data_IF_201011766570
#
_entry.id   IF_201011766570
#
_cell.length_a   1.000
_cell.length_b   1.000
_cell.length_c   1.000
_cell.angle_alpha   90.00
_cell.angle_beta   90.00
_cell.angle_gamma   90.00
#
_symmetry.space_group_name_H-M   'P 1'
#
loop_
_entity.id
_entity.type
_entity.pdbx_description
1 polymer ?
#
# COMPACT_ATOMS: atom_id res chain seq x y z
N UNK A 1 -11.91 5.30 -27.68
CA UNK A 1 -11.10 4.44 -26.83
C UNK A 1 -10.44 2.95 -26.82
N UNK A 2 -9.81 2.78 -27.68
CA UNK A 2 -9.21 1.76 -28.10
C UNK A 2 -8.11 0.92 -27.56
N UNK A 3 -7.20 1.92 -26.57
CA UNK A 3 -6.24 1.99 -26.19
C UNK A 3 -6.41 0.82 -24.85
N UNK A 4 -7.53 0.88 -23.76
CA UNK A 4 -8.28 0.15 -22.96
C UNK A 4 -8.23 -1.20 -23.59
N UNK A 5 -8.78 -1.54 -24.42
CA UNK A 5 -8.27 -3.03 -24.96
C UNK A 5 -7.08 -3.46 -25.71
N UNK A 6 -6.58 -2.67 -25.71
CA UNK A 6 -4.47 -3.00 -25.91
C UNK A 6 -3.96 -4.18 -25.31
N UNK A 7 -3.89 -5.32 -25.42
CA UNK A 7 -3.66 -6.87 -24.91
C UNK A 7 -1.81 -6.25 -24.46
N UNK A 8 -1.45 -6.38 -23.41
CA UNK A 8 -0.01 -6.23 -23.17
C UNK A 8 0.87 -7.97 -23.89
N UNK A 9 1.75 -7.04 -23.79
CA UNK A 9 3.11 -8.21 -24.37
C UNK A 9 3.18 -9.53 -23.35
N UNK A 10 3.17 -10.74 -24.04
CA UNK A 10 3.07 -11.82 -22.97
C UNK A 10 4.77 -11.86 -22.44
N UNK A 11 5.90 -11.54 -22.58
CA UNK A 11 6.89 -10.85 -21.55
C UNK A 11 6.74 -10.12 -20.59
N UNK A 12 5.98 -8.93 -20.44
CA UNK A 12 5.54 -8.32 -19.54
C UNK A 12 4.61 -8.70 -18.78
N UNK A 13 3.89 -9.92 -18.95
CA UNK A 13 2.71 -10.39 -17.93
C UNK A 13 3.14 -11.57 -17.61
N UNK A 14 3.00 -11.97 -16.31
CA UNK A 14 2.64 -13.57 -15.70
C UNK A 14 1.32 -13.61 -15.49
N UNK A 15 1.15 -15.01 -15.79
CA UNK A 15 -0.52 -15.58 -15.29
C UNK A 15 0.05 -16.29 -14.29
N UNK A 16 1.28 -16.77 -13.71
CA UNK A 16 1.50 -17.96 -12.82
C UNK A 16 0.93 -19.03 -13.28
N UNK A 17 0.24 -19.02 -14.28
CA UNK A 17 -0.35 -20.86 -14.81
C UNK A 17 -1.91 -20.77 -14.70
N UNK A 18 -2.38 -19.60 -13.97
CA UNK A 18 -3.95 -19.11 -13.68
C UNK A 18 -4.44 -19.01 -14.99
N UNK A 19 -5.67 -19.75 -15.01
CA UNK A 19 -6.68 -19.31 -16.32
C UNK A 19 -7.28 -18.58 -16.31
N UNK A 20 -7.96 -17.74 -17.25
CA UNK A 20 -8.68 -16.48 -17.56
C UNK A 20 -10.09 -16.80 -16.85
N UNK A 21 -9.80 -15.91 -15.91
CA UNK A 21 -10.51 -15.70 -14.84
C UNK A 21 -12.41 -14.71 -15.42
N UNK A 22 -13.32 -15.08 -15.57
CA UNK A 22 -14.62 -14.43 -16.23
C UNK A 22 -15.08 -13.65 -14.67
N UNK A 23 -14.82 -14.49 -13.56
CA UNK A 23 -15.31 -13.98 -12.67
C UNK A 23 -14.41 -12.55 -11.49
N UNK A 24 -13.32 -11.98 -12.38
CA UNK A 24 -12.38 -11.74 -11.29
C UNK A 24 -12.58 -10.00 -11.48
N UNK A 25 -12.40 -9.68 -10.43
CA UNK A 25 -12.57 -8.06 -9.74
C UNK A 25 -12.34 -7.19 -10.69
N UNK A 26 -11.07 -7.80 -11.56
CA UNK A 26 -10.52 -6.85 -12.38
C UNK A 26 -11.13 -6.60 -14.36
N UNK A 27 -11.92 -7.62 -13.89
CA UNK A 27 -12.67 -7.84 -15.77
C UNK A 27 -13.72 -6.78 -15.67
N UNK A 28 -13.78 -5.87 -16.94
CA UNK A 28 -14.37 -5.22 -17.14
C UNK A 28 -15.78 -5.35 -17.60
N UNK A 29 -16.98 -4.74 -17.81
CA UNK A 29 -18.16 -5.72 -18.30
C UNK A 29 -18.18 -5.35 -19.73
N UNK A 30 -19.52 -6.08 -20.50
CA UNK A 30 -19.45 -6.16 -21.45
C UNK A 30 -19.95 -4.86 -22.38
N UNK A 31 -20.45 -3.86 -21.81
CA UNK A 31 -20.39 -2.52 -22.53
C UNK A 31 -19.08 -1.17 -21.74
N UNK A 32 -18.26 -2.32 -21.39
CA UNK A 32 -16.98 -0.96 -21.41
C UNK A 32 -16.93 0.34 -22.07
N UNK A 33 -16.64 1.24 -21.95
CA UNK A 33 -16.24 2.25 -22.78
C UNK A 33 -17.34 2.10 -24.18
N UNK A 34 -18.41 1.65 -24.42
CA UNK A 34 -19.15 1.37 -25.65
C UNK A 34 -20.51 2.12 -25.34
N UNK A 35 -20.39 3.13 -24.80
CA UNK A 35 -21.55 4.15 -24.12
C UNK A 35 -22.65 3.26 -24.37
N UNK A 36 -22.89 2.24 -23.54
CA UNK A 36 -23.78 1.23 -23.25
C UNK A 36 -24.23 0.08 -24.43
N UNK A 37 -23.18 0.45 -25.47
CA UNK A 37 -22.94 -1.14 -26.46
C UNK A 37 -22.47 -1.89 -26.38
N UNK A 38 -22.59 -3.39 -27.11
CA UNK A 38 -21.53 -4.07 -26.29
C UNK A 38 -19.95 -3.99 -27.17
N UNK A 39 -18.69 -4.15 -25.92
CA UNK A 39 -17.68 -3.40 -26.46
C UNK A 39 -16.71 -5.17 -26.59
N UNK A 40 -17.17 -6.20 -25.52
CA UNK A 40 -16.42 -7.31 -24.96
C UNK A 40 -17.49 -8.16 -24.98
N UNK A 41 -17.05 -9.26 -26.07
CA UNK A 41 -18.05 -10.97 -26.32
C UNK A 41 -17.18 -11.64 -25.86
N UNK A 42 -17.76 -12.48 -24.95
CA UNK A 42 -17.24 -13.62 -24.12
C UNK A 42 -16.96 -14.80 -25.45
N UNK A 43 -15.98 -15.41 -25.49
CA UNK A 43 -15.98 -16.79 -26.57
C UNK A 43 -16.76 -17.99 -26.26
N UNK A 44 -17.00 -18.21 -24.57
CA UNK A 44 -17.77 -19.01 -24.29
C UNK A 44 -19.42 -18.13 -23.73
N UNK A 45 -20.58 -18.34 -24.48
CA UNK A 45 -21.61 -17.61 -24.10
C UNK A 45 -22.52 -17.43 -23.02
N UNK A 46 -22.42 -18.69 -22.86
CA UNK A 46 -22.40 -18.93 -21.26
C UNK A 46 -21.87 -17.92 -19.76
N UNK A 47 -20.92 -17.29 -20.27
CA UNK A 47 -19.81 -16.27 -19.60
C UNK A 47 -20.15 -15.03 -20.04
N UNK A 48 -21.22 -14.48 -20.76
CA UNK A 48 -21.43 -13.27 -21.22
C UNK A 48 -22.01 -12.66 -20.57
N UNK A 49 -22.60 -12.71 -19.23
CA UNK A 49 -23.49 -12.38 -18.20
C UNK A 49 -23.63 -12.64 -16.63
N UNK A 50 -21.64 -12.78 -16.82
CA UNK A 50 -20.87 -12.99 -15.64
C UNK A 50 -20.04 -11.87 -15.31
N UNK A 51 -19.17 -11.42 -16.87
CA UNK A 51 -17.69 -10.43 -16.86
C UNK A 51 -18.33 -8.94 -15.91
N UNK A 52 -17.18 -8.74 -15.22
CA UNK A 52 -17.84 -7.43 -14.58
C UNK A 52 -18.95 -7.17 -13.55
N UNK A 53 -19.36 -8.26 -13.31
CA UNK A 53 -20.49 -8.31 -12.26
C UNK A 53 -20.01 -8.61 -10.83
N UNK A 54 -18.26 -8.87 -11.20
CA UNK A 54 -17.80 -9.12 -9.25
C UNK A 54 -18.23 -8.08 -8.53
N UNK A 55 -18.52 -9.07 -7.40
CA UNK A 55 -18.78 -7.96 -5.48
C UNK A 55 -17.49 -7.89 -4.86
N UNK A 56 -16.67 -9.11 -5.01
CA UNK A 56 -14.81 -8.98 -4.71
C UNK A 56 -14.23 -9.68 -5.20
N UNK A 57 -13.21 -10.18 -4.80
CA UNK A 57 -12.06 -10.80 -4.95
C UNK A 57 -12.69 -12.40 -5.47
N UNK A 58 -12.61 -12.46 -6.43
CA UNK A 58 -12.80 -14.34 -6.99
C UNK A 58 -11.75 -14.91 -5.97
N UNK A 59 -12.17 -16.53 -6.11
CA UNK A 59 -10.97 -17.11 -5.71
C UNK A 59 -9.72 -17.37 -6.27
N UNK A 60 -9.73 -17.24 -7.92
CA UNK A 60 -8.69 -17.12 -8.58
C UNK A 60 -7.50 -15.66 -8.12
N UNK A 61 -8.58 -14.33 -8.10
CA UNK A 61 -8.08 -13.25 -7.79
C UNK A 61 -6.50 -13.39 -6.97
N UNK A 62 -7.73 -13.95 -5.58
CA UNK A 62 -7.11 -14.80 -4.31
C UNK A 62 -5.91 -15.39 -4.35
N UNK A 63 -6.05 -16.72 -5.06
CA UNK A 63 -4.95 -17.65 -5.44
C UNK A 63 -3.42 -16.56 -6.27
N UNK A 64 -3.83 -15.77 -7.69
CA UNK A 64 -2.87 -15.42 -8.34
C UNK A 64 -2.05 -14.12 -7.49
N UNK A 65 -2.82 -13.72 -6.69
CA UNK A 65 -2.13 -12.63 -5.39
C UNK A 65 -1.18 -12.93 -4.81
N UNK A 66 -1.96 -14.28 -4.14
CA UNK A 66 -0.70 -15.11 -2.93
C UNK A 66 0.31 -15.86 -3.55
N UNK A 67 -0.09 -16.42 -4.97
CA UNK A 67 0.80 -16.95 -5.54
C UNK A 67 2.24 -16.02 -6.11
N UNK A 68 1.65 -14.79 -6.26
CA UNK A 68 2.82 -13.79 -6.94
C UNK A 68 3.51 -13.32 -5.71
N UNK A 69 3.20 -13.21 -4.20
CA UNK A 69 3.81 -12.60 -3.28
C UNK A 69 3.82 -13.90 -2.14
N UNK A 70 3.92 -14.95 -2.75
CA UNK A 70 4.44 -15.67 -1.99
C UNK A 70 3.87 -15.61 -0.15
N UNK A 71 2.34 -15.73 -0.25
CA UNK A 71 1.85 -15.58 1.07
C UNK A 71 1.52 -16.98 1.48
N UNK A 72 1.61 -17.52 2.34
CA UNK A 72 1.80 -18.73 3.09
C UNK A 72 0.75 -19.01 4.18
N UNK A 73 -0.42 -19.13 3.58
CA UNK A 73 -1.84 -18.84 4.33
C UNK A 73 -2.27 -19.66 5.42
N UNK A 74 -2.73 -18.09 6.29
CA UNK A 74 -3.29 -18.97 7.54
C UNK A 74 -4.29 -18.30 7.99
N UNK A 75 -5.30 -17.18 7.16
CA UNK A 75 -6.23 -16.84 7.72
C UNK A 75 -7.36 -17.27 7.31
N UNK A 76 -8.29 -18.10 7.56
CA UNK A 76 -9.40 -18.52 6.87
C UNK A 76 -10.34 -17.48 6.18
N UNK A 77 -11.11 -17.81 4.81
CA UNK A 77 -11.94 -16.68 4.45
C UNK A 77 -13.23 -16.28 5.73
N UNK A 78 -12.97 -15.34 6.17
CA UNK A 78 -13.93 -14.74 6.64
C UNK A 78 -15.87 -15.39 6.09
N UNK A 79 -15.94 -16.36 6.33
CA UNK A 79 -17.89 -16.71 6.03
C UNK A 79 -19.17 -16.25 6.40
N UNK A 80 -19.10 -14.84 6.22
CA UNK A 80 -20.08 -14.15 6.69
C UNK A 80 -20.11 -12.92 5.58
N UNK A 81 -21.36 -12.23 5.06
CA UNK A 81 -22.04 -11.17 4.71
C UNK A 81 -20.97 -10.13 5.23
N UNK A 82 -20.56 -9.13 4.55
CA UNK A 82 -19.32 -7.96 5.31
C UNK A 82 -20.90 -6.98 5.26
N UNK A 83 -21.29 -7.31 7.55
CA UNK A 83 -22.00 -6.05 7.73
C UNK A 83 -21.21 -4.94 8.22
N UNK A 84 -20.45 -4.44 7.76
CA UNK A 84 -19.23 -3.20 7.96
C UNK A 84 -18.47 -3.16 7.14
N UNK A 85 -18.72 -1.71 6.42
CA UNK A 85 -17.34 -1.62 5.61
C UNK A 85 -16.22 -1.47 6.30
N UNK A 86 -15.04 -1.60 5.30
CA UNK A 86 -14.20 -2.37 5.87
C UNK A 86 -12.83 -1.51 6.54
N UNK A 87 -13.84 -1.03 8.12
CA UNK A 87 -12.41 -0.39 8.20
C UNK A 87 -11.62 -0.99 9.46
N UNK A 88 -11.22 -2.40 8.80
CA UNK A 88 -9.66 -2.73 9.25
C UNK A 88 -9.12 -2.94 8.49
N UNK A 89 -8.48 -2.26 8.03
CA UNK A 89 -6.53 -2.62 7.20
C UNK A 89 -5.97 -3.38 7.87
N UNK A 90 -5.44 -4.56 7.74
CA UNK A 90 -4.27 -5.11 8.57
C UNK A 90 -4.20 -5.06 9.41
N UNK A 91 -4.34 -5.47 10.41
CA UNK A 91 -3.88 -5.11 12.18
C UNK A 91 -2.30 -5.26 11.92
N UNK A 92 -1.81 -4.30 11.80
CA UNK A 92 -0.33 -4.55 11.55
C UNK A 92 -0.13 -4.39 12.75
N UNK A 93 0.64 -6.22 13.54
CA UNK A 93 1.34 -6.50 14.24
C UNK A 93 2.58 -5.58 14.83
N UNK A 94 2.89 -5.51 15.76
CA UNK A 94 3.47 -4.23 16.50
C UNK A 94 5.27 -4.42 16.70
N UNK A 95 5.27 -5.54 15.76
CA UNK A 95 7.26 -5.61 16.17
C UNK A 95 7.92 -5.21 15.09
N UNK A 96 7.61 -4.85 13.92
CA UNK A 96 8.75 -4.88 12.69
C UNK A 96 8.39 -3.18 13.05
N UNK A 97 9.67 -2.69 13.59
CA UNK A 97 10.25 -1.14 13.37
C UNK A 97 11.86 -1.25 12.76
N UNK A 98 12.10 -0.80 11.97
CA UNK A 98 13.33 -0.38 11.61
C UNK A 98 14.31 0.65 12.67
N UNK A 99 15.62 -0.04 12.57
CA UNK A 99 16.41 0.86 13.70
C UNK A 99 16.84 2.45 12.42
N UNK A 100 17.48 3.56 13.00
CA UNK A 100 18.00 4.61 12.69
C UNK A 100 19.09 4.22 11.76
N UNK A 101 19.07 4.48 9.95
CA UNK A 101 19.84 4.15 9.53
C UNK A 101 19.82 2.82 9.13
N UNK A 102 18.38 2.20 8.82
CA UNK A 102 18.22 0.56 8.42
C UNK A 102 17.32 0.70 7.98
N UNK A 103 17.01 0.38 6.75
CA UNK A 103 15.64 -0.15 5.47
C UNK A 103 15.53 -1.28 5.42
N UNK A 104 14.57 -1.57 5.45
CA UNK A 104 13.81 -3.31 5.89
C UNK A 104 12.99 -3.92 4.34
N UNK A 105 12.80 -2.59 3.97
CA UNK A 105 12.27 -2.91 2.43
C UNK A 105 13.24 -2.32 1.51
N UNK A 106 13.51 -3.58 0.50
CA UNK A 106 14.65 -2.59 -0.70
C UNK A 106 13.84 -1.07 -1.55
N UNK A 107 12.67 -1.18 -1.51
CA UNK A 107 12.41 -0.46 -2.25
C UNK A 107 12.02 0.88 -1.82
N UNK A 108 12.82 1.09 -0.38
CA UNK A 108 12.56 2.47 0.22
C UNK A 108 13.48 3.97 -0.38
N UNK A 109 14.79 3.12 -0.94
CA UNK A 109 15.05 4.72 -1.55
C UNK A 109 14.11 5.01 -2.87
N UNK A 110 13.68 4.07 -3.89
CA UNK A 110 12.07 4.44 -4.85
C UNK A 110 11.35 5.09 -3.93
N UNK A 111 10.68 4.81 -2.83
CA UNK A 111 9.60 5.34 -2.21
C UNK A 111 10.19 6.24 -2.00
N UNK A 112 11.00 6.66 -0.98
CA UNK A 112 11.42 8.14 -1.03
C UNK A 112 11.78 9.32 -1.61
N UNK A 113 12.52 8.23 -2.71
CA UNK A 113 12.50 9.57 -3.97
C UNK A 113 11.22 10.50 -4.74
N UNK A 114 10.65 9.51 -4.62
CA UNK A 114 8.87 9.81 -5.32
C UNK A 114 8.35 10.43 -4.09
N UNK A 115 8.64 10.87 -2.99
CA UNK A 115 7.97 11.73 -2.29
C UNK A 115 7.41 10.94 -0.81
N UNK A 116 7.27 9.42 -0.65
CA UNK A 116 6.24 8.76 -0.11
C UNK A 116 6.83 8.96 1.50
N UNK A 117 8.08 9.64 1.72
CA UNK A 117 8.15 9.62 3.04
C UNK A 117 7.33 11.02 3.72
N UNK A 118 6.83 11.75 2.88
CA UNK A 118 5.81 13.24 2.95
C UNK A 118 4.57 13.09 2.56
N UNK A 119 4.15 11.87 2.36
CA UNK A 119 2.56 11.63 1.78
C UNK A 119 1.69 11.96 2.59
N UNK A 120 0.59 12.58 2.50
CA UNK A 120 -0.74 12.67 3.13
C UNK A 120 -1.60 11.50 3.82
N UNK A 121 -1.37 10.41 2.94
CA UNK A 121 -2.26 9.15 3.04
C UNK A 121 -1.33 8.80 4.86
N UNK A 122 -2.01 8.55 5.88
CA UNK A 122 -1.11 8.14 6.99
C UNK A 122 -1.01 6.16 6.96
N UNK A 123 -1.72 5.16 5.94
CA UNK A 123 -1.29 4.23 6.03
C UNK A 123 0.07 4.25 5.37
N UNK A 124 0.28 4.74 4.13
CA UNK A 124 1.62 5.23 3.66
C UNK A 124 3.19 5.77 4.64
N UNK A 125 2.09 6.76 5.37
CA UNK A 125 3.34 7.69 5.82
C UNK A 125 3.67 6.91 7.03
N UNK A 126 2.77 5.87 7.78
CA UNK A 126 3.16 4.54 8.78
C UNK A 126 4.32 3.47 8.24
N UNK A 127 3.96 3.11 6.85
CA UNK A 127 4.75 1.92 6.18
C UNK A 127 6.61 2.91 6.10
N UNK A 128 5.98 3.77 5.59
CA UNK A 128 7.35 4.51 5.22
C UNK A 128 8.57 4.81 6.68
N UNK A 129 7.56 5.54 7.82
CA UNK A 129 8.38 5.34 9.28
C UNK A 129 8.86 4.35 9.52
N UNK A 130 7.77 2.78 9.44
CA UNK A 130 8.18 1.72 10.08
C UNK A 130 9.28 0.87 9.27
N UNK A 131 9.43 1.20 8.09
CA UNK A 131 10.70 0.63 7.81
C UNK A 131 11.52 0.83 6.84
N UNK A 132 11.64 2.00 6.57
CA UNK A 132 12.25 3.22 5.54
C UNK A 132 13.40 3.97 6.47
N UNK A 133 13.86 3.40 7.68
CA UNK A 133 14.81 4.62 8.63
C UNK A 133 15.66 5.09 7.91
N UNK A 134 16.51 4.98 6.84
CA UNK A 134 17.96 5.17 6.59
C UNK A 134 17.06 5.87 5.35
N UNK A 135 16.20 5.83 4.25
CA UNK A 135 16.15 6.62 2.90
C UNK A 135 14.79 6.89 3.10
N UNK A 136 13.84 6.98 4.34
CA UNK A 136 13.32 8.32 4.87
C UNK A 136 13.65 9.40 5.41
N UNK A 137 15.03 8.92 5.65
CA UNK A 137 15.90 9.88 7.01
C UNK A 137 15.48 10.81 7.15
N UNK A 138 14.81 10.68 8.61
CA UNK A 138 13.66 11.85 9.59
C UNK A 138 14.90 12.44 9.85
N UNK A 139 15.94 13.91 9.88
CA UNK A 139 16.48 14.37 10.25
C UNK A 139 16.69 14.54 11.82
N UNK A 140 15.19 14.14 12.46
CA UNK A 140 15.31 13.85 13.64
C UNK A 140 16.23 13.09 14.43
N UNK A 141 17.01 13.74 14.75
CA UNK A 141 17.70 13.96 15.46
C UNK A 141 17.91 14.95 16.81
N UNK A 142 18.46 13.95 18.31
CA UNK A 142 19.18 14.89 19.29
C UNK A 142 20.68 15.77 18.75
N UNK A 143 21.34 16.85 18.61
CA UNK A 143 22.31 16.97 18.22
C UNK A 143 23.22 17.52 19.65
N UNK A 144 22.65 17.39 20.94
CA UNK A 144 23.59 17.55 22.11
C UNK A 144 22.32 16.40 23.14
N UNK A 145 23.53 16.44 23.72
CA UNK A 145 22.69 15.56 24.78
C UNK A 145 22.18 15.72 25.78
N UNK A 146 21.68 17.51 25.73
CA UNK A 146 21.23 18.12 26.75
C UNK A 146 19.49 18.11 26.47
N UNK A 147 19.16 17.73 25.17
CA UNK A 147 18.24 17.84 24.61
C UNK A 147 17.13 17.89 25.26
N UNK A 148 17.11 16.30 25.72
CA UNK A 148 16.34 15.78 27.16
C UNK A 148 15.74 16.91 28.25
N UNK A 149 16.70 17.19 28.30
CA UNK A 149 16.55 17.71 29.73
C UNK A 149 16.10 19.41 29.76
N UNK A 150 16.38 20.12 28.65
CA UNK A 150 15.63 21.20 28.23
C UNK A 150 14.37 21.25 27.54
N UNK A 151 14.18 20.13 26.78
CA UNK A 151 12.92 19.53 26.36
C UNK A 151 11.93 19.56 27.73
N UNK A 152 12.16 18.75 28.78
CA UNK A 152 11.25 19.00 30.04
C UNK A 152 11.67 20.11 30.76
N UNK A 153 12.69 21.14 30.44
CA UNK A 153 12.15 22.42 31.27
C UNK A 153 10.92 23.23 30.56
N UNK A 154 10.57 22.74 29.10
CA UNK A 154 9.50 23.50 28.76
C UNK A 154 10.71 24.31 27.71
N UNK A 155 11.57 24.46 27.21
CA UNK A 155 12.37 24.66 26.07
C UNK A 155 11.90 24.50 24.99
N UNK A 156 11.02 23.63 24.48
CA UNK A 156 10.67 23.70 23.74
C UNK A 156 9.31 24.16 22.99
N UNK A 157 8.77 25.31 24.09
CA UNK A 157 8.06 26.00 24.32
C UNK A 157 8.40 27.38 23.92
N UNK A 158 9.69 27.70 24.99
CA UNK A 158 10.18 28.55 25.34
C UNK A 158 11.16 29.37 24.40
N UNK A 159 12.05 28.18 23.54
CA UNK A 159 12.87 28.60 22.42
C UNK A 159 12.74 27.59 21.50
N UNK A 160 11.46 27.79 20.47
CA UNK A 160 10.98 26.63 19.54
C UNK A 160 11.67 26.66 18.25
N UNK A 161 12.88 27.63 17.82
CA UNK A 161 13.28 27.92 16.81
C UNK A 161 15.19 26.75 17.04
N UNK A 162 15.26 27.21 17.78
CA UNK A 162 16.89 26.40 18.21
C UNK A 162 16.69 24.92 18.52
N UNK A 163 15.70 24.44 19.32
CA UNK A 163 14.90 23.22 20.03
C UNK A 163 14.86 22.29 18.70
N UNK A 164 14.08 22.92 17.90
CA UNK A 164 13.47 22.51 16.41
C UNK A 164 14.78 22.34 15.43
N UNK A 165 15.39 22.79 15.27
CA UNK A 165 16.67 22.52 14.84
C UNK A 165 17.88 21.64 15.38
N UNK A 166 18.43 21.41 16.60
CA UNK A 166 18.93 20.86 17.31
C UNK A 166 18.49 19.90 18.39
N UNK A 167 17.52 19.73 18.51
CA UNK A 167 16.71 19.00 19.52
C UNK A 167 15.07 18.48 18.96
N UNK A 168 14.93 18.19 17.96
CA UNK A 168 13.84 17.97 17.02
C UNK A 168 13.01 16.67 17.90
N UNK A 169 13.94 15.40 17.63
CA UNK A 169 13.82 14.69 18.81
C UNK A 169 12.95 14.37 20.10
N UNK A 170 13.53 15.28 20.99
CA UNK A 170 13.48 15.52 22.53
C UNK A 170 12.09 16.60 22.26
N UNK A 171 12.00 17.35 21.36
CA UNK A 171 10.66 18.03 20.97
C UNK A 171 9.33 17.34 20.60
N UNK A 172 9.76 16.03 20.07
CA UNK A 172 8.65 15.55 19.79
C UNK A 172 8.16 15.88 18.22
N UNK A 173 8.94 16.53 17.49
CA UNK A 173 8.96 17.24 16.21
C UNK A 173 9.08 16.64 14.96
N UNK A 174 9.85 16.02 14.71
CA UNK A 174 9.88 14.49 13.69
C UNK A 174 9.08 15.11 12.80
N UNK A 175 9.64 15.03 11.37
CA UNK A 175 8.60 14.89 10.27
C UNK A 175 8.93 13.31 9.26
#
# INVERSE_FOLDING_TARGET
MRYNFDKFDRNTINSLGFPYDYHSMMHYDETAFGNGRVTITTKDPSKQKIIGRAQGFSTMDIQQINAMYNCKGGGNPPTGPPTAPPTAGPTISPTVQCKVGQDLDERCVGWANTGYCKTTDRNYLEIMKRKCCKSCQDTCNDKDANCAKWAQSGECQKNPNWMLQNCSKSCFKCN
#
